data_IF_316192008737
#
_entry.id   IF_316192008737
#
_cell.length_a   1.000
_cell.length_b   1.000
_cell.length_c   1.000
_cell.angle_alpha   90.00
_cell.angle_beta   90.00
_cell.angle_gamma   90.00
#
_symmetry.space_group_name_H-M   'P 1'
#
loop_
_entity.id
_entity.type
_entity.pdbx_description
1 polymer ?
#
# COMPACT_ATOMS: atom_id res chain seq x y z
N UNK A 1 -20.75 -28.70 4.96
CA UNK A 1 -19.63 -27.94 5.22
C UNK A 1 -19.87 -26.34 5.78
N UNK A 2 -18.99 -25.87 6.91
CA UNK A 2 -18.81 -24.61 7.43
C UNK A 2 -18.09 -23.64 6.28
N UNK A 3 -19.51 -22.96 5.72
CA UNK A 3 -18.71 -21.75 4.89
C UNK A 3 -17.69 -20.96 5.55
N UNK A 4 -16.47 -20.71 5.09
CA UNK A 4 -15.65 -19.94 5.41
C UNK A 4 -15.72 -18.57 5.14
N UNK A 5 -16.31 -17.79 6.06
CA UNK A 5 -16.48 -16.42 5.56
C UNK A 5 -14.89 -15.74 5.53
N UNK A 6 -14.69 -14.88 3.84
CA UNK A 6 -13.59 -14.37 3.75
C UNK A 6 -12.76 -13.32 4.75
N UNK A 7 -11.94 -13.20 5.19
CA UNK A 7 -10.95 -11.87 6.31
C UNK A 7 -11.46 -10.56 5.63
N UNK A 8 -11.68 -10.81 4.25
CA UNK A 8 -11.70 -9.31 3.53
C UNK A 8 -13.43 -9.47 2.76
N UNK A 9 -12.94 -7.74 2.19
CA UNK A 9 -14.22 -7.47 1.26
C UNK A 9 -13.59 -6.91 0.05
N UNK A 10 -14.72 -7.04 -0.90
CA UNK A 10 -14.07 -6.77 -2.65
C UNK A 10 -15.06 -5.22 -2.77
N UNK A 11 -13.78 -4.03 -2.87
CA UNK A 11 -14.81 -3.04 -3.47
C UNK A 11 -13.66 -2.68 -4.68
N UNK A 12 -14.24 -2.16 -5.63
CA UNK A 12 -14.37 -1.36 -6.60
C UNK A 12 -13.95 0.07 -6.21
N UNK A 13 -12.83 0.52 -6.36
CA UNK A 13 -12.24 1.83 -6.66
C UNK A 13 -11.90 2.78 -8.04
N UNK A 14 -12.31 4.07 -7.98
CA UNK A 14 -11.99 4.56 -9.16
C UNK A 14 -10.22 5.06 -8.78
N UNK A 15 -9.83 5.86 -9.69
CA UNK A 15 -8.45 5.87 -9.40
C UNK A 15 -8.90 7.40 -8.50
N UNK A 16 -7.69 7.40 -7.81
CA UNK A 16 -7.79 8.92 -7.17
C UNK A 16 -6.34 9.40 -6.60
N UNK A 17 -5.79 10.43 -6.26
CA UNK A 17 -4.52 11.30 -6.59
C UNK A 17 -3.66 11.36 -5.21
N UNK A 18 -2.62 11.07 -4.49
CA UNK A 18 -2.23 11.32 -3.30
C UNK A 18 -1.01 12.31 -3.40
N UNK A 19 -1.01 12.68 -2.17
CA UNK A 19 0.96 13.65 -1.98
C UNK A 19 1.36 12.74 -1.04
N UNK A 20 2.82 12.27 -1.28
CA UNK A 20 3.47 11.76 -0.41
C UNK A 20 4.78 12.05 0.22
N UNK A 21 5.54 11.49 1.08
CA UNK A 21 6.83 12.01 1.72
C UNK A 21 7.44 9.94 0.95
N UNK A 22 8.34 9.88 -0.18
CA UNK A 22 9.12 8.52 -0.56
C UNK A 22 10.16 8.31 -0.11
N UNK A 23 10.64 6.82 -0.61
CA UNK A 23 11.85 6.73 -0.38
C UNK A 23 11.76 5.08 -1.00
N UNK A 24 12.77 5.33 -1.91
CA UNK A 24 13.22 4.23 -2.69
C UNK A 24 13.83 2.92 -2.38
N UNK A 25 13.37 2.03 -2.56
CA UNK A 25 14.15 0.92 -1.74
C UNK A 25 13.69 -0.63 -2.41
N UNK A 26 14.39 -1.55 -1.86
CA UNK A 26 14.37 -2.68 -2.47
C UNK A 26 14.13 -3.80 -1.39
N UNK A 27 13.34 -5.38 -2.79
CA UNK A 27 12.88 -6.35 -1.85
C UNK A 27 14.38 -7.42 -1.63
N UNK A 28 15.63 -7.02 -2.11
CA UNK A 28 16.67 -7.72 -2.27
C UNK A 28 17.37 -7.64 -0.62
N UNK A 29 17.29 -9.16 -0.15
CA UNK A 29 17.57 -9.43 1.31
C UNK A 29 16.96 -8.41 2.44
N UNK A 30 15.84 -8.43 1.93
CA UNK A 30 14.62 -7.66 3.54
C UNK A 30 15.42 -6.51 3.02
N UNK A 31 15.91 -5.68 2.55
CA UNK A 31 16.16 -4.40 2.85
C UNK A 31 14.85 -2.96 3.12
N UNK A 32 13.89 -3.25 2.59
CA UNK A 32 12.69 -2.64 2.64
C UNK A 32 12.24 -3.17 4.23
N UNK A 33 12.52 -4.14 5.12
CA UNK A 33 12.39 -4.36 6.48
C UNK A 33 13.19 -3.12 7.09
N UNK A 34 14.04 -2.83 6.96
CA UNK A 34 15.07 -1.65 7.78
C UNK A 34 14.88 -0.08 7.20
N UNK A 35 14.74 -0.09 5.79
CA UNK A 35 14.25 1.22 5.57
C UNK A 35 12.77 1.71 5.59
N UNK A 36 11.55 1.06 5.74
CA UNK A 36 10.40 1.89 5.79
C UNK A 36 10.12 2.27 6.74
N UNK A 37 10.61 1.13 8.02
CA UNK A 37 10.51 1.44 9.67
C UNK A 37 11.58 3.02 9.50
N UNK A 38 12.22 2.70 8.90
CA UNK A 38 13.30 4.42 9.10
C UNK A 38 13.14 5.59 8.41
N UNK A 39 12.00 5.21 7.46
CA UNK A 39 11.06 6.64 6.69
C UNK A 39 10.03 6.73 7.65
N UNK A 40 9.27 6.28 8.42
CA UNK A 40 8.03 6.22 9.67
C UNK A 40 8.66 6.99 10.10
N UNK A 41 10.03 7.07 10.44
CA UNK A 41 10.82 7.61 11.93
C UNK A 41 10.94 9.03 11.60
N UNK A 42 11.45 9.14 10.62
CA UNK A 42 11.65 10.28 9.45
C UNK A 42 10.37 11.36 9.30
N UNK A 43 9.71 10.58 8.70
CA UNK A 43 8.18 10.81 8.88
C UNK A 43 7.70 11.83 10.15
N UNK A 44 7.76 11.28 10.99
CA UNK A 44 7.30 11.96 12.54
C UNK A 44 8.31 12.77 13.21
N UNK A 45 9.53 12.53 13.23
CA UNK A 45 10.61 13.51 13.59
C UNK A 45 10.96 14.10 13.08
N UNK A 46 10.89 14.09 11.66
CA UNK A 46 11.35 15.42 10.96
C UNK A 46 10.62 16.83 10.48
N UNK A 47 9.58 16.73 10.83
CA UNK A 47 8.31 17.51 10.66
C UNK A 47 7.46 17.01 9.59
N UNK A 48 7.91 16.11 8.13
CA UNK A 48 7.39 15.65 7.40
C UNK A 48 5.57 15.40 7.84
N UNK A 49 5.45 15.19 8.26
CA UNK A 49 3.94 14.57 8.91
C UNK A 49 3.06 15.88 9.79
N UNK A 50 3.66 16.81 10.19
CA UNK A 50 2.85 18.02 10.27
C UNK A 50 2.74 19.35 8.61
N UNK A 51 3.79 18.54 7.77
CA UNK A 51 3.62 19.56 6.45
C UNK A 51 2.82 19.03 6.03
N UNK A 52 2.46 17.62 5.69
CA UNK A 52 1.86 16.48 4.50
C UNK A 52 0.20 16.59 5.18
N UNK A 53 -0.28 16.42 6.37
CA UNK A 53 -1.89 16.25 6.80
C UNK A 53 -2.74 17.76 6.34
N UNK A 54 -2.10 18.96 6.41
CA UNK A 54 -3.10 20.25 5.69
C UNK A 54 -3.34 19.49 4.01
N UNK A 55 -2.16 18.99 3.27
CA UNK A 55 -2.74 18.46 2.10
C UNK A 55 -3.76 17.70 2.04
N UNK A 56 -4.00 17.24 2.91
CA UNK A 56 -5.19 15.94 2.74
C UNK A 56 -6.59 16.96 2.79
N UNK A 57 -7.28 17.09 1.27
CA UNK A 57 -8.50 17.93 1.03
C UNK A 57 -8.93 16.73 0.48
N UNK A 58 -8.84 15.47 0.20
CA UNK A 58 -9.72 14.80 -0.62
C UNK A 58 -10.31 13.33 0.12
N UNK A 59 -10.95 12.64 -0.55
CA UNK A 59 -11.12 11.09 -0.21
C UNK A 59 -10.41 10.13 -0.58
N UNK A 60 -10.26 8.97 0.13
CA UNK A 60 -10.10 8.89 0.98
C UNK A 60 -9.20 9.76 2.28
N UNK A 61 -9.87 9.87 3.40
CA UNK A 61 -9.17 10.57 4.67
C UNK A 61 -8.35 9.31 5.14
N UNK A 62 -6.82 9.92 5.39
CA UNK A 62 -6.14 9.56 6.65
C UNK A 62 -5.07 8.87 5.91
N UNK A 63 -3.97 8.54 6.63
CA UNK A 63 -2.56 8.20 5.73
C UNK A 63 -2.64 6.80 5.36
N UNK A 64 -2.07 7.17 4.13
CA UNK A 64 -1.37 5.22 3.10
C UNK A 64 0.26 5.62 3.44
N UNK A 65 0.20 4.06 3.29
CA UNK A 65 1.48 3.56 3.51
C UNK A 65 1.38 2.60 1.94
N UNK A 66 2.24 3.54 0.55
CA UNK A 66 1.71 2.92 -0.69
C UNK A 66 3.75 2.12 -1.29
N UNK A 67 3.47 0.80 -1.91
CA UNK A 67 4.41 0.30 -2.24
C UNK A 67 4.18 0.85 -3.33
N UNK A 68 4.87 0.87 -4.24
CA UNK A 68 4.93 1.18 -5.60
C UNK A 68 5.63 0.75 -6.59
N UNK A 69 5.85 -0.46 -7.20
CA UNK A 69 6.19 -1.49 -7.93
C UNK A 69 6.73 -1.03 -9.20
N UNK A 70 7.99 -0.83 -9.97
CA UNK A 70 8.36 -1.37 -11.60
C UNK A 70 8.70 -0.24 -11.68
N UNK A 71 9.13 0.37 -10.71
CA UNK A 71 10.12 2.35 -10.98
C UNK A 71 11.22 2.38 -11.27
N UNK A 72 11.92 1.40 -11.30
CA UNK A 72 12.95 0.89 -11.96
C UNK A 72 13.49 0.00 -13.07
N UNK A 73 13.75 0.55 -14.07
CA UNK A 73 13.40 -0.36 -15.64
C UNK A 73 14.58 -1.47 -15.41
N UNK A 74 15.57 -1.39 -14.75
CA UNK A 74 16.86 -2.38 -14.81
C UNK A 74 16.78 -3.33 -13.85
N UNK A 75 16.13 -3.22 -12.48
CA UNK A 75 15.73 -4.00 -11.70
C UNK A 75 14.32 -4.31 -11.16
N UNK A 76 13.64 -5.32 -11.33
CA UNK A 76 12.42 -5.24 -11.05
C UNK A 76 12.16 -5.53 -9.15
N UNK A 77 13.26 -5.48 -8.72
CA UNK A 77 13.17 -5.66 -6.85
C UNK A 77 13.25 -4.12 -6.63
N UNK A 78 13.48 -3.67 -7.07
CA UNK A 78 13.37 -1.68 -6.81
C UNK A 78 12.08 -1.40 -6.91
N UNK A 79 11.34 -0.72 -6.00
CA UNK A 79 10.28 0.03 -5.22
C UNK A 79 10.47 1.29 -4.50
N UNK A 80 9.15 1.98 -4.87
CA UNK A 80 9.22 3.27 -4.04
C UNK A 80 7.98 2.87 -3.36
N UNK A 81 8.28 3.51 -1.86
CA UNK A 81 7.51 3.66 -0.91
C UNK A 81 7.20 4.69 -0.84
N UNK A 82 5.72 5.17 -0.41
CA UNK A 82 5.05 6.32 -0.45
C UNK A 82 4.12 6.55 0.74
N UNK A 83 4.52 7.45 2.01
CA UNK A 83 3.22 7.91 2.87
C UNK A 83 2.46 8.85 2.77
N UNK A 84 1.66 8.89 2.08
CA UNK A 84 0.53 9.82 1.67
C UNK A 84 -0.57 9.95 1.97
N UNK A 85 -1.54 10.94 1.69
CA UNK A 85 -2.47 11.84 1.97
C UNK A 85 -3.46 11.66 0.78
N UNK A 86 -4.89 11.65 0.41
CA UNK A 86 -5.83 11.90 -0.87
C UNK A 86 -5.47 13.30 -0.22
N UNK A 87 -4.72 13.39 -2.02
CA UNK A 87 -5.22 15.40 -2.24
C UNK A 87 -4.90 16.16 -3.29
N UNK A 88 -5.44 16.94 -3.99
CA UNK A 88 -5.18 17.65 -5.27
C UNK A 88 -4.11 18.76 -5.10
N UNK A 89 -3.15 18.79 -4.31
CA UNK A 89 -3.20 20.13 -4.11
C UNK A 89 -1.44 19.71 -4.73
N UNK A 90 -0.56 20.90 -5.22
CA UNK A 90 0.89 20.45 -5.77
C UNK A 90 1.23 19.78 -5.04
N UNK A 91 2.54 18.92 -5.52
CA UNK A 91 3.85 18.32 -4.81
C UNK A 91 4.67 19.19 -4.89
N UNK A 92 5.37 19.37 -3.76
CA UNK A 92 6.46 20.33 -4.21
C UNK A 92 7.03 20.00 -2.99
N UNK A 93 8.47 20.50 -2.94
CA UNK A 93 9.57 20.37 -1.61
C UNK A 93 10.10 18.91 -1.87
N UNK A 94 9.76 18.63 -0.73
CA UNK A 94 10.52 16.88 -0.46
C UNK A 94 9.13 16.28 -1.08
N UNK A 95 8.04 16.60 -1.30
CA UNK A 95 6.72 15.98 -1.34
C UNK A 95 6.66 15.59 -3.22
N UNK A 96 5.91 14.29 -3.32
CA UNK A 96 5.56 14.03 -5.00
C UNK A 96 4.27 13.43 -4.61
N UNK A 97 3.27 13.45 -5.83
CA UNK A 97 2.14 12.98 -6.30
C UNK A 97 2.47 11.85 -7.06
N UNK A 98 1.84 10.48 -6.57
CA UNK A 98 1.27 9.47 -7.27
C UNK A 98 -0.43 9.36 -7.75
N UNK A 99 -0.54 9.02 -8.49
CA UNK A 99 -2.11 8.45 -8.92
C UNK A 99 -2.29 7.10 -8.60
N UNK A 100 -3.11 6.42 -7.67
CA UNK A 100 -3.74 5.08 -7.53
C UNK A 100 -4.09 4.82 -8.52
N UNK A 101 -4.21 3.86 -8.81
CA UNK A 101 -5.28 3.37 -10.41
C UNK A 101 -6.36 2.50 -10.03
N UNK A 102 -7.18 2.73 -10.39
CA UNK A 102 -8.81 2.19 -10.73
C UNK A 102 -8.66 0.95 -10.93
N UNK A 103 -9.11 0.14 -9.46
CA UNK A 103 -8.46 -1.35 -9.25
C UNK A 103 -9.96 -1.69 -8.36
N UNK A 104 -10.15 -3.06 -8.43
CA UNK A 104 -10.55 -3.98 -7.71
C UNK A 104 -9.56 -4.17 -6.53
N UNK A 105 -10.07 -4.17 -5.80
CA UNK A 105 -9.35 -4.24 -4.13
C UNK A 105 -9.89 -6.00 -3.19
N UNK A 106 -9.05 -6.49 -2.68
CA UNK A 106 -9.53 -7.33 -1.79
C UNK A 106 -8.37 -5.98 -0.57
N UNK A 107 -10.23 -6.08 0.48
CA UNK A 107 -9.28 -5.30 1.70
C UNK A 107 -9.65 -5.77 3.08
N UNK A 108 -8.63 -6.20 3.71
CA UNK A 108 -7.98 -6.72 4.77
C UNK A 108 -8.30 -5.97 6.10
N UNK A 109 -9.56 -6.09 7.16
CA UNK A 109 -8.99 -5.17 8.41
C UNK A 109 -8.19 -5.66 9.02
N UNK A 110 -7.11 -4.78 9.87
CA UNK A 110 -6.19 -5.55 10.70
C UNK A 110 -5.87 -4.30 11.56
N UNK A 111 -4.74 -4.47 12.65
CA UNK A 111 -4.48 -3.92 13.44
C UNK A 111 -3.20 -3.55 13.14
N UNK A 112 -1.91 -2.49 13.91
CA UNK A 112 -1.09 -1.80 13.53
C UNK A 112 -0.03 -3.49 13.77
N UNK A 113 -0.64 -3.72 15.21
CA UNK A 113 0.79 -5.24 15.11
C UNK A 113 0.47 -6.63 14.51
N UNK A 114 -0.66 -6.43 13.54
CA UNK A 114 -1.26 -7.53 13.02
C UNK A 114 -1.05 -7.43 11.09
N UNK A 115 -0.70 -6.03 10.95
CA UNK A 115 -0.36 -5.65 9.67
C UNK A 115 0.67 -6.25 8.77
N UNK A 116 1.70 -6.93 9.05
CA UNK A 116 2.49 -7.52 8.29
C UNK A 116 2.35 -9.02 8.17
N UNK A 117 1.57 -9.38 9.14
CA UNK A 117 0.70 -11.11 8.82
C UNK A 117 0.03 -11.09 8.02
N UNK A 118 -1.03 -9.84 7.81
CA UNK A 118 -2.11 -9.71 7.08
C UNK A 118 -1.79 -9.76 5.60
N UNK A 119 -0.41 -9.02 5.04
CA UNK A 119 0.00 -8.48 4.12
C UNK A 119 0.76 -9.96 3.47
N UNK A 120 1.10 -10.64 4.57
CA UNK A 120 1.60 -12.01 3.67
C UNK A 120 0.59 -13.24 4.11
N UNK A 121 -0.30 -13.08 4.80
CA UNK A 121 -1.31 -14.21 4.77
C UNK A 121 -2.31 -13.86 3.63
N UNK A 122 -2.52 -12.79 3.31
CA UNK A 122 -3.51 -12.22 2.22
C UNK A 122 -3.14 -12.74 0.77
N UNK A 123 -1.86 -13.37 0.48
CA UNK A 123 -1.58 -13.62 -0.36
C UNK A 123 -1.37 -15.49 -0.63
N UNK A 124 -1.11 -15.68 0.65
CA UNK A 124 -0.22 -16.94 0.90
C UNK A 124 -1.34 -18.38 1.39
N UNK A 125 -2.51 -17.49 1.87
CA UNK A 125 -3.22 -18.36 2.65
C UNK A 125 -5.16 -17.91 2.30
N UNK A 126 -5.22 -16.89 2.20
CA UNK A 126 -6.82 -16.43 2.15
C UNK A 126 -6.99 -16.05 0.70
N UNK A 127 -6.51 -15.76 -0.38
CA UNK A 127 -6.70 -15.65 -1.52
C UNK A 127 -6.94 -16.23 -2.29
N UNK A 128 -6.15 -17.75 -1.96
CA UNK A 128 -5.59 -19.13 -2.73
C UNK A 128 -7.47 -19.71 -2.62
N UNK A 129 -7.75 -19.48 -1.62
CA UNK A 129 -8.96 -20.19 -1.00
C UNK A 129 -10.58 -19.56 -1.52
N UNK A 130 -10.18 -18.61 -2.74
CA UNK A 130 -11.24 -17.70 -2.90
C UNK A 130 -11.54 -17.45 -4.64
N UNK A 131 -12.51 -17.06 -4.71
CA UNK A 131 -12.40 -17.03 -6.32
C UNK A 131 -11.94 -15.48 -6.61
N UNK A 132 -10.73 -14.77 -6.04
CA UNK A 132 -9.83 -14.12 -6.21
C UNK A 132 -8.76 -14.01 -6.14
N UNK A 133 -7.82 -13.75 -7.50
CA UNK A 133 -6.46 -13.35 -7.36
C UNK A 133 -5.53 -12.03 -7.22
N UNK A 134 -4.31 -11.97 -6.61
CA UNK A 134 -3.59 -10.61 -6.64
C UNK A 134 -3.25 -10.64 -8.28
N UNK A 135 -3.13 -9.12 -8.49
CA UNK A 135 -2.22 -9.21 -9.53
C UNK A 135 -0.97 -9.12 -9.48
N UNK A 136 -0.41 -9.29 -8.37
CA UNK A 136 0.91 -9.32 -7.97
C UNK A 136 0.98 -10.24 -6.94
N UNK A 137 2.45 -11.25 -7.19
CA UNK A 137 2.86 -12.17 -6.31
C UNK A 137 4.56 -11.95 -5.86
N UNK A 138 4.85 -10.55 -6.28
CA UNK A 138 5.94 -10.18 -5.96
C UNK A 138 7.09 -11.06 -4.86
N UNK A 139 6.58 -11.09 -3.97
CA UNK A 139 7.40 -11.37 -2.75
C UNK A 139 7.78 -12.56 -3.22
N UNK A 140 7.10 -13.72 -3.77
CA UNK A 140 7.04 -15.12 -3.75
C UNK A 140 8.28 -15.57 -4.91
N UNK A 141 7.76 -14.20 -6.19
CA UNK A 141 8.98 -14.30 -7.18
C UNK A 141 9.95 -13.62 -7.20
N UNK A 142 9.55 -12.46 -6.48
CA UNK A 142 10.81 -11.30 -6.83
C UNK A 142 10.34 -10.31 -8.02
N UNK A 143 9.28 -10.47 -8.35
CA UNK A 143 8.69 -9.43 -9.57
C UNK A 143 7.30 -9.28 -9.32
N UNK A 144 6.69 -8.15 -10.10
CA UNK A 144 5.59 -7.70 -9.39
C UNK A 144 4.82 -7.68 -11.14
N UNK A 145 4.31 -8.54 -11.56
CA UNK A 145 3.67 -8.60 -13.09
C UNK A 145 2.49 -7.66 -12.94
N UNK A 146 1.95 -6.67 -12.51
CA UNK A 146 1.35 -5.60 -12.38
C UNK A 146 1.93 -4.04 -11.94
N UNK A 147 1.69 -3.18 -12.45
CA UNK A 147 1.97 -1.79 -11.75
C UNK A 147 0.76 -1.27 -10.84
N UNK A 148 -0.34 -2.44 -10.32
CA UNK A 148 -1.02 -1.72 -9.11
C UNK A 148 -0.18 -1.97 -8.16
N UNK A 149 -0.33 -0.46 -7.12
CA UNK A 149 0.35 -0.81 -5.94
C UNK A 149 -0.51 -1.91 -4.74
N UNK A 150 0.30 -2.02 -3.25
CA UNK A 150 0.15 -2.60 -2.31
C UNK A 150 0.12 -1.65 -1.37
N UNK A 151 -1.47 -1.70 -1.10
CA UNK A 151 -1.73 -0.38 0.07
C UNK A 151 -1.95 -0.73 1.48
N UNK A 152 -1.27 0.31 2.51
CA UNK A 152 -1.15 0.20 3.85
C UNK A 152 -2.42 1.37 4.08
N UNK A 153 -3.72 1.03 4.83
CA UNK A 153 -4.46 2.20 4.79
C UNK A 153 -4.53 2.55 6.62
N UNK A 154 -4.48 4.08 6.83
CA UNK A 154 -4.15 4.33 8.65
C UNK A 154 -5.81 5.39 8.29
N UNK A 155 -6.74 4.72 8.83
CA UNK A 155 -8.24 5.35 8.65
C UNK A 155 -8.23 6.19 10.33
N UNK A 156 -9.65 7.10 10.14
CA UNK A 156 -9.67 7.32 11.71
C UNK A 156 -10.26 6.18 12.87
N UNK A 157 -10.07 6.56 13.38
CA UNK A 157 -10.19 5.58 14.76
C UNK A 157 -10.01 4.53 15.09
N UNK A 158 -8.44 4.15 14.97
CA UNK A 158 -7.63 3.21 14.63
C UNK A 158 -8.17 2.05 13.50
N UNK A 159 -8.89 2.57 12.59
CA UNK A 159 -9.10 1.69 11.09
C UNK A 159 -7.64 1.21 10.22
N UNK A 160 -7.29 0.11 10.58
CA UNK A 160 -6.19 -0.41 9.90
C UNK A 160 -6.16 -1.22 8.44
N UNK A 161 -5.81 -1.35 7.32
CA UNK A 161 -6.76 -2.02 6.26
C UNK A 161 -5.60 -2.40 5.49
N UNK A 162 -5.40 -3.05 5.05
CA UNK A 162 -4.05 -3.77 3.71
C UNK A 162 -4.92 -4.08 2.63
N UNK A 163 -4.98 -3.43 1.47
CA UNK A 163 -5.70 -3.31 0.18
C UNK A 163 -4.77 -3.89 -0.89
N UNK A 164 -4.98 -5.36 -1.14
CA UNK A 164 -4.54 -6.17 -2.56
C UNK A 164 -5.28 -5.63 -3.49
N UNK A 165 -4.77 -5.49 -5.02
CA UNK A 165 -5.40 -5.39 -6.00
C UNK A 165 -5.78 -6.81 -6.63
N UNK A 166 -6.75 -7.14 -7.08
CA UNK A 166 -7.17 -8.47 -7.09
C UNK A 166 -7.97 -8.65 -8.60
N UNK A 167 -8.07 -9.85 -9.32
CA UNK A 167 -8.80 -10.06 -10.17
C UNK A 167 -9.99 -11.17 -9.71
N UNK A 168 -10.36 -11.84 -10.42
CA UNK A 168 -11.23 -13.13 -10.27
C UNK A 168 -10.53 -13.85 -11.48
N UNK A 169 -10.35 -15.22 -10.71
CA UNK A 169 -9.66 -16.77 -11.23
C UNK A 169 -10.62 -16.93 -12.42
#
# INVERSE_FOLDING_TARGET
>A
MKNIEPPFRIEKKDSFRVVGYGVRTSNQRGQGRTVIPRHWSSFKVDGYEKALWPRANKEPHGLFGINIYNTDTTDPRIFDYLIAVSSDTEADGEFTSYEVPARTWAVFPCTLETIGKTEAQAITKWLPKFQYKPLNRGYITGRMKSNAPDIEYYGENGLVEVWIAVEKK
#
